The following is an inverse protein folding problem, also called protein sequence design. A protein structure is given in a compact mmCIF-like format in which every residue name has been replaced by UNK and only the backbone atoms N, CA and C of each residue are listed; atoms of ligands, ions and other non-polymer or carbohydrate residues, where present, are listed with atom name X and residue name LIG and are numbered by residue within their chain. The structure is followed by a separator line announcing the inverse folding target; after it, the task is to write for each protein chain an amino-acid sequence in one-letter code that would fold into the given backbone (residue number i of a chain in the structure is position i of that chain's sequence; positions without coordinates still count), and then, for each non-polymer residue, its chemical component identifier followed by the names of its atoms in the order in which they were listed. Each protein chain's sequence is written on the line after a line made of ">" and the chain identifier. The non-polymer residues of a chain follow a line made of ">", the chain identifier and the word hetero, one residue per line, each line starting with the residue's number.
data_IF_115387675651
#
_entry.id   IF_115387675651
#
_cell.length_a   1.000
_cell.length_b   1.000
_cell.length_c   1.000
_cell.angle_alpha   90.00
_cell.angle_beta   90.00
_cell.angle_gamma   90.00
#
_symmetry.space_group_name_H-M   'P 1'
#
loop_
_entity.id
_entity.type
_entity.pdbx_description
1 polymer ?
#
# COMPACT_ATOMS: atom_id res chain seq x y z
N UNK A 1 17.50 4.08 -74.32
CA UNK A 1 15.95 5.10 -73.59
C UNK A 1 15.15 3.67 -72.77
N UNK A 2 15.43 2.44 -72.93
CA UNK A 2 15.26 1.30 -72.08
C UNK A 2 15.85 0.83 -71.03
N UNK A 3 16.67 1.60 -70.25
CA UNK A 3 17.81 1.33 -69.19
C UNK A 3 17.11 2.86 -68.01
N UNK A 4 16.92 3.73 -69.02
CA UNK A 4 16.37 4.93 -67.99
C UNK A 4 14.98 4.58 -67.52
N UNK A 5 14.03 4.40 -68.54
CA UNK A 5 12.87 4.25 -67.93
C UNK A 5 12.94 2.79 -67.01
N UNK A 6 13.69 1.78 -66.72
CA UNK A 6 14.30 1.04 -65.70
C UNK A 6 14.23 1.44 -64.31
N UNK A 7 15.14 2.33 -64.86
CA UNK A 7 15.86 3.13 -63.41
C UNK A 7 14.87 3.69 -62.82
N UNK A 8 13.86 4.45 -63.50
CA UNK A 8 12.87 5.79 -62.75
C UNK A 8 11.65 4.23 -61.43
N UNK A 9 11.19 3.28 -62.80
CA UNK A 9 10.35 2.40 -62.29
C UNK A 9 10.71 1.85 -60.83
N UNK A 10 12.41 1.63 -60.96
CA UNK A 10 12.65 1.66 -59.63
C UNK A 10 13.15 1.97 -58.66
N UNK A 11 12.87 3.62 -59.04
CA UNK A 11 13.20 4.61 -57.97
C UNK A 11 11.36 4.61 -56.96
N UNK A 12 10.86 4.62 -57.76
CA UNK A 12 9.64 5.16 -57.33
C UNK A 12 8.96 3.69 -56.72
N UNK A 13 9.44 2.81 -56.98
CA UNK A 13 9.02 1.54 -56.26
C UNK A 13 9.61 1.36 -55.06
N UNK A 14 10.99 1.89 -54.92
CA UNK A 14 11.50 1.86 -53.36
C UNK A 14 11.15 3.06 -52.50
N UNK A 15 10.43 4.23 -53.04
CA UNK A 15 10.06 5.63 -52.66
C UNK A 15 8.38 5.07 -52.15
N UNK A 16 7.57 4.34 -52.61
CA UNK A 16 6.23 4.19 -52.18
C UNK A 16 6.69 2.65 -51.12
N UNK A 17 7.74 2.12 -51.08
CA UNK A 17 7.74 0.92 -49.99
C UNK A 17 8.01 1.73 -49.03
N UNK A 18 9.14 2.68 -49.01
CA UNK A 18 9.75 3.56 -47.34
C UNK A 18 8.30 4.33 -46.98
N UNK A 19 7.54 4.85 -48.14
CA UNK A 19 6.71 5.73 -47.32
C UNK A 19 5.36 4.48 -46.89
N UNK A 20 5.10 3.56 -47.42
CA UNK A 20 4.41 2.39 -46.52
C UNK A 20 4.60 2.28 -45.20
N UNK A 21 6.26 2.04 -45.05
CA UNK A 21 7.09 1.51 -43.91
C UNK A 21 6.63 2.63 -42.63
N UNK A 22 7.46 4.28 -43.20
CA UNK A 22 6.63 5.05 -42.86
C UNK A 22 5.20 5.29 -41.99
N UNK A 23 4.11 5.08 -42.80
CA UNK A 23 3.38 4.54 -42.26
C UNK A 23 2.56 4.09 -40.84
N UNK A 24 3.27 2.55 -41.68
CA UNK A 24 2.85 1.63 -40.42
C UNK A 24 3.96 1.62 -39.38
N UNK A 25 4.77 2.34 -39.03
CA UNK A 25 5.73 3.09 -37.93
C UNK A 25 4.85 4.36 -37.50
N UNK A 26 4.45 4.91 -38.48
CA UNK A 26 3.37 5.70 -37.04
C UNK A 26 2.18 5.48 -37.00
N UNK A 27 1.69 4.36 -37.42
CA UNK A 27 0.40 3.71 -37.25
C UNK A 27 0.84 3.26 -36.07
N UNK A 28 1.58 2.27 -36.00
CA UNK A 28 2.19 1.53 -34.56
C UNK A 28 2.75 2.42 -33.69
N UNK A 29 3.30 3.52 -33.79
CA UNK A 29 3.56 4.47 -32.29
C UNK A 29 2.53 5.15 -31.67
N UNK A 30 1.55 5.96 -33.06
CA UNK A 30 0.01 6.15 -32.39
C UNK A 30 -0.61 5.23 -31.65
N UNK A 31 -0.99 4.04 -31.80
CA UNK A 31 -1.49 2.65 -31.42
C UNK A 31 -0.91 2.58 -30.48
N UNK A 32 0.60 2.44 -30.20
CA UNK A 32 1.20 2.42 -28.96
C UNK A 32 0.97 3.95 -28.11
N UNK A 33 1.27 4.81 -28.46
CA UNK A 33 0.96 5.69 -27.36
C UNK A 33 -0.69 5.74 -26.82
N UNK A 34 -1.86 5.66 -27.54
CA UNK A 34 -2.98 5.40 -27.12
C UNK A 34 -3.24 4.15 -26.25
N UNK A 35 -2.64 2.86 -26.46
CA UNK A 35 -2.76 2.02 -24.88
C UNK A 35 -2.45 2.66 -23.76
N UNK A 36 -0.98 3.20 -24.10
CA UNK A 36 -0.24 3.82 -23.21
C UNK A 36 -0.77 5.02 -22.07
N UNK A 37 -1.76 5.85 -23.07
CA UNK A 37 -2.11 6.95 -22.40
C UNK A 37 -4.13 6.15 -22.16
N UNK A 38 -4.20 5.28 -22.68
CA UNK A 38 -5.14 4.38 -21.73
C UNK A 38 -4.94 4.77 -20.33
N UNK A 39 -5.32 5.66 -19.12
CA UNK A 39 -5.51 5.73 -18.18
C UNK A 39 -6.73 5.12 -17.89
N UNK A 40 -6.52 3.82 -17.59
CA UNK A 40 -7.43 3.00 -16.68
C UNK A 40 -7.96 4.29 -15.81
N UNK A 41 -9.31 4.62 -15.52
CA UNK A 41 -9.33 5.23 -14.28
C UNK A 41 -9.38 4.26 -13.00
N UNK A 42 -8.30 4.44 -12.67
CA UNK A 42 -7.74 3.67 -11.47
C UNK A 42 -8.46 4.48 -10.33
N UNK A 43 -9.27 3.79 -9.79
CA UNK A 43 -10.00 3.93 -8.78
C UNK A 43 -8.49 3.97 -7.79
N UNK A 44 -8.01 5.79 -7.87
CA UNK A 44 -6.99 5.56 -7.09
C UNK A 44 -7.70 5.67 -5.17
N UNK A 45 -7.32 4.60 -4.61
CA UNK A 45 -7.05 4.15 -3.16
C UNK A 45 -6.09 5.29 -2.45
N UNK A 46 -6.71 6.62 -1.39
CA UNK A 46 -5.89 7.09 -0.74
C UNK A 46 -5.56 6.27 0.67
N UNK A 47 -4.38 6.02 1.44
CA UNK A 47 -3.62 5.70 2.30
C UNK A 47 -3.17 6.33 3.35
N UNK A 48 -4.03 6.12 4.23
CA UNK A 48 -3.03 7.44 5.17
C UNK A 48 -2.39 5.98 6.05
N UNK A 49 -0.75 6.06 5.58
CA UNK A 49 0.22 4.89 6.30
C UNK A 49 0.44 5.96 7.79
N UNK A 50 0.43 5.67 9.26
CA UNK A 50 0.98 5.76 10.34
C UNK A 50 1.70 4.66 10.99
N UNK A 51 3.10 5.48 11.65
CA UNK A 51 4.41 5.53 11.76
C UNK A 51 3.96 5.27 13.35
N UNK A 52 3.87 4.60 14.33
CA UNK A 52 4.33 5.11 15.59
C UNK A 52 5.73 5.09 16.30
N UNK A 53 6.48 4.09 15.90
CA UNK A 53 7.85 3.79 16.75
C UNK A 53 7.28 2.99 17.78
N UNK A 54 9.01 3.08 18.13
CA UNK A 54 9.22 2.45 19.72
C UNK A 54 9.91 3.13 20.40
N UNK A 55 9.59 3.43 21.78
CA UNK A 55 10.74 3.90 22.52
C UNK A 55 12.20 3.75 22.82
N UNK A 56 12.96 3.94 21.76
CA UNK A 56 14.23 3.59 21.61
C UNK A 56 15.26 3.80 22.79
N UNK A 57 15.18 3.16 24.09
CA UNK A 57 15.93 3.17 25.12
C UNK A 57 16.44 1.86 25.34
N UNK A 58 17.95 1.87 25.81
CA UNK A 58 18.96 0.58 25.60
C UNK A 58 18.37 0.46 26.49
N UNK A 59 18.33 -1.61 26.62
CA UNK A 59 18.18 -2.39 27.96
C UNK A 59 17.31 -3.00 27.77
N UNK A 60 17.08 -3.22 29.17
CA UNK A 60 15.60 -4.19 29.30
C UNK A 60 14.23 -3.70 28.73
N UNK A 61 14.42 -2.18 29.07
CA UNK A 61 13.45 -1.42 29.13
C UNK A 61 13.02 -1.07 27.20
N UNK A 62 14.03 -1.58 26.63
CA UNK A 62 14.53 -0.73 25.22
C UNK A 62 12.91 -1.07 23.70
N UNK A 63 11.95 -1.73 24.77
CA UNK A 63 10.87 -1.84 23.75
C UNK A 63 9.48 -1.11 24.18
N UNK A 64 9.76 -0.38 25.51
CA UNK A 64 9.02 0.53 26.06
C UNK A 64 8.48 -0.85 27.05
N UNK A 65 7.28 0.48 27.75
CA UNK A 65 6.18 -0.62 28.40
C UNK A 65 4.93 -0.89 27.47
N UNK A 66 4.75 -1.82 28.43
CA UNK A 66 3.60 -2.22 27.28
C UNK A 66 2.32 -1.77 26.96
N UNK A 67 2.16 -2.24 25.68
CA UNK A 67 0.98 -1.23 25.00
C UNK A 67 1.75 -0.07 24.15
N UNK A 68 2.64 0.42 24.84
CA UNK A 68 3.83 1.30 24.33
C UNK A 68 3.72 1.93 22.48
N UNK A 69 3.80 0.80 21.78
CA UNK A 69 4.03 0.60 20.02
C UNK A 69 2.67 0.92 19.59
N UNK A 70 1.87 0.28 20.56
CA UNK A 70 -0.06 0.81 20.19
C UNK A 70 -0.85 1.58 20.61
N UNK A 71 0.05 2.45 21.50
CA UNK A 71 -0.43 3.70 22.40
C UNK A 71 0.67 5.07 21.49
N UNK A 72 1.35 4.45 21.29
CA UNK A 72 2.14 5.37 19.71
C UNK A 72 1.54 5.48 18.33
N UNK A 73 1.00 4.80 17.98
CA UNK A 73 -0.08 4.27 16.91
C UNK A 73 -0.75 4.74 16.75
N UNK A 74 -1.94 4.90 17.77
CA UNK A 74 -2.98 5.68 18.03
C UNK A 74 -2.32 7.09 18.34
N UNK A 75 -1.78 7.92 19.16
CA UNK A 75 -1.05 9.33 18.98
C UNK A 75 -0.90 9.76 17.21
N UNK A 76 0.29 8.83 16.68
CA UNK A 76 0.69 9.23 15.61
C UNK A 76 -0.80 9.37 14.81
N UNK A 77 -1.96 8.82 14.79
CA UNK A 77 -3.55 8.68 13.80
C UNK A 77 -4.27 10.10 14.43
N UNK A 78 -4.03 10.12 15.69
CA UNK A 78 -4.67 11.18 16.03
C UNK A 78 -3.77 12.66 15.54
N UNK A 79 -2.75 12.94 15.47
CA UNK A 79 -2.25 13.46 14.59
C UNK A 79 -1.73 14.16 13.51
N UNK A 80 -1.87 12.75 12.89
CA UNK A 80 -1.84 12.77 11.22
C UNK A 80 -3.72 13.12 10.47
N UNK A 81 -4.94 12.65 11.51
CA UNK A 81 -6.14 12.77 11.10
C UNK A 81 -6.17 14.23 11.29
N UNK A 82 -5.84 14.79 12.40
CA UNK A 82 -6.11 16.56 12.80
C UNK A 82 -5.29 17.37 11.97
N UNK A 83 -4.25 16.74 11.41
CA UNK A 83 -3.52 17.47 10.50
C UNK A 83 -4.17 17.46 8.84
N UNK A 84 -4.91 16.15 8.50
CA UNK A 84 -5.62 16.37 7.43
C UNK A 84 -6.90 17.49 7.21
N UNK A 85 -7.45 17.27 8.10
CA UNK A 85 -8.62 18.17 9.03
C UNK A 85 -8.37 19.61 9.04
N UNK A 86 -7.20 19.96 9.22
CA UNK A 86 -6.52 21.65 9.11
C UNK A 86 -5.97 21.92 8.05
N UNK A 87 -5.53 21.44 7.36
CA UNK A 87 -4.91 21.25 5.99
C UNK A 87 -5.91 21.52 4.86
N UNK A 88 -7.01 20.60 4.80
CA UNK A 88 -8.52 20.42 4.10
C UNK A 88 -7.89 19.38 2.49
N UNK A 89 -6.71 18.52 3.34
CA UNK A 89 -6.35 17.43 2.59
C UNK A 89 -7.64 16.44 2.64
N UNK A 90 -8.12 15.79 1.48
CA UNK A 90 -9.45 15.05 1.61
C UNK A 90 -8.72 14.29 2.33
N UNK A 91 -10.05 13.05 3.28
CA UNK A 91 -9.91 12.19 4.25
C UNK A 91 -9.35 11.35 3.32
N UNK A 92 -8.29 10.11 3.89
CA UNK A 92 -7.82 8.76 3.39
C UNK A 92 -9.18 7.84 3.05
N UNK A 93 -9.19 6.75 2.69
CA UNK A 93 -10.17 5.72 2.14
C UNK A 93 -10.28 4.89 3.48
N UNK A 94 -8.46 4.34 3.60
CA UNK A 94 -7.73 3.56 4.88
C UNK A 94 -6.96 4.15 5.33
N UNK A 95 -6.54 3.42 6.48
CA UNK A 95 -5.06 3.77 7.88
C UNK A 95 -4.86 2.16 7.50
N UNK A 96 -3.23 2.61 7.05
CA UNK A 96 -2.34 1.62 7.56
C UNK A 96 -1.44 1.68 8.50
N UNK A 97 -1.42 0.82 9.54
CA UNK A 97 -0.42 0.59 11.02
C UNK A 97 0.39 -0.89 10.21
N UNK A 98 1.86 -0.39 10.29
CA UNK A 98 2.61 -1.25 10.10
C UNK A 98 2.23 -2.33 10.48
N UNK A 99 3.82 -3.70 9.61
CA UNK A 99 3.82 -4.73 10.89
C UNK A 99 4.47 -4.51 12.02
N UNK A 100 3.84 -5.28 13.00
CA UNK A 100 3.99 -5.17 14.70
C UNK A 100 3.68 -4.28 15.10
N UNK A 101 2.78 -2.77 15.06
CA UNK A 101 1.68 -1.88 15.12
C UNK A 101 0.85 -2.22 16.54
N UNK A 102 0.56 -3.34 16.75
CA UNK A 102 0.55 -3.73 18.34
C UNK A 102 1.31 -4.80 18.74
N UNK A 103 2.24 -4.63 19.88
CA UNK A 103 3.25 -4.99 21.06
C UNK A 103 2.13 -6.40 21.78
N UNK A 104 0.96 -6.26 21.74
CA UNK A 104 0.39 -7.34 22.68
C UNK A 104 -1.66 -7.47 21.28
N UNK A 105 -1.45 -9.01 21.44
CA UNK A 105 -2.65 -9.07 20.62
C UNK A 105 -3.93 -8.10 21.16
N UNK A 106 -4.08 -7.00 19.95
CA UNK A 106 -5.32 -6.97 20.39
C UNK A 106 -6.96 -7.43 20.58
N UNK A 107 -6.73 -8.77 19.95
CA UNK A 107 -8.01 -9.66 20.44
C UNK A 107 -7.97 -10.16 21.71
N UNK A 108 -7.07 -10.85 22.43
CA UNK A 108 -7.45 -11.17 23.59
C UNK A 108 -6.89 -10.28 24.52
N UNK A 109 -6.23 -8.75 24.54
CA UNK A 109 -5.96 -7.61 25.30
C UNK A 109 -7.26 -6.70 25.32
N UNK A 110 -7.60 -6.48 26.27
CA UNK A 110 -9.11 -5.54 26.52
C UNK A 110 -7.72 -3.81 26.17
N UNK A 111 -7.21 -3.75 26.83
CA UNK A 111 -6.30 -2.88 26.64
C UNK A 111 -5.94 -2.03 25.39
N UNK A 112 -5.18 -3.06 24.41
CA UNK A 112 -4.88 -3.10 23.17
C UNK A 112 -6.40 -2.92 22.49
N UNK A 113 -7.09 -3.56 22.50
CA UNK A 113 -8.54 -3.56 21.65
C UNK A 113 -8.80 -2.51 22.54
N UNK A 114 -9.17 -1.62 22.68
CA UNK A 114 -9.82 -0.05 23.57
C UNK A 114 -8.61 0.77 22.39
N UNK A 115 -7.58 0.54 22.25
CA UNK A 115 -6.56 1.44 21.91
C UNK A 115 -6.95 1.40 20.15
N UNK A 116 -7.07 0.04 19.55
CA UNK A 116 -7.19 -0.15 18.07
C UNK A 116 -8.76 0.91 18.02
N UNK A 117 -9.84 0.28 18.52
CA UNK A 117 -11.31 1.05 18.82
C UNK A 117 -10.73 2.43 18.90
N UNK A 118 -10.69 3.24 19.42
CA UNK A 118 -9.95 4.18 19.70
C UNK A 118 -9.80 5.52 18.22
N UNK A 119 -8.81 4.15 17.77
CA UNK A 119 -8.26 4.62 16.40
C UNK A 119 -9.40 4.84 15.01
N UNK A 120 -10.17 3.74 15.16
CA UNK A 120 -11.10 3.65 14.70
C UNK A 120 -12.38 4.50 14.62
N UNK A 121 -12.84 5.17 15.89
CA UNK A 121 -13.93 6.01 16.14
C UNK A 121 -13.17 7.39 15.94
N UNK A 122 -11.55 7.72 16.15
CA UNK A 122 -11.30 9.29 15.51
C UNK A 122 -11.11 9.48 14.28
N UNK A 123 -10.86 8.03 13.11
CA UNK A 123 -10.57 8.49 12.38
C UNK A 123 -11.75 7.77 10.98
N UNK A 124 -12.89 7.45 11.80
CA UNK A 124 -13.97 6.46 11.02
C UNK A 124 -13.67 6.11 9.67
N UNK A 125 -12.55 5.58 9.67
CA UNK A 125 -12.14 4.95 8.30
C UNK A 125 -11.53 3.49 8.94
N UNK A 126 -11.27 2.62 8.04
CA UNK A 126 -10.95 0.99 8.51
C UNK A 126 -9.54 1.33 8.53
N UNK A 127 -8.85 0.49 9.02
CA UNK A 127 -7.78 0.13 9.33
C UNK A 127 -7.17 -0.88 9.07
N UNK A 128 -6.23 -1.35 8.56
CA UNK A 128 -5.18 -2.36 8.50
C UNK A 128 -3.92 -2.28 9.86
N UNK A 129 -4.06 -3.25 10.87
CA UNK A 129 -3.45 -3.17 11.67
C UNK A 129 -2.57 -4.36 11.54
N UNK A 130 -0.93 -4.03 11.64
CA UNK A 130 -0.14 -5.27 11.87
C UNK A 130 0.53 -5.57 13.47
N UNK A 131 0.01 -6.89 13.38
CA UNK A 131 -0.36 -7.14 15.03
C UNK A 131 0.72 -8.07 15.22
N UNK A 132 1.73 -8.30 16.32
CA UNK A 132 1.88 -9.45 17.22
C UNK A 132 0.75 -10.06 17.64
N UNK A 133 0.52 -11.29 17.72
CA UNK A 133 -0.54 -12.11 18.31
C UNK A 133 0.24 -13.69 18.63
N UNK A 134 -1.22 -14.26 19.65
CA UNK A 134 -0.33 -15.05 19.86
C UNK A 134 -0.38 -16.53 19.10
N UNK A 135 0.57 -17.32 18.98
CA UNK A 135 -0.04 -18.60 18.20
C UNK A 135 -0.48 -19.53 18.64
N UNK A 136 -0.28 -20.90 18.17
CA UNK A 136 -0.70 -22.14 18.21
C UNK A 136 -0.69 -22.62 19.39
N UNK A 137 0.45 -22.21 19.91
CA UNK A 137 1.10 -22.84 21.14
C UNK A 137 1.73 -21.60 22.30
N UNK A 138 1.89 -21.73 23.57
CA UNK A 138 2.04 -21.27 24.47
C UNK A 138 3.16 -20.14 24.23
N UNK A 139 4.26 -20.40 23.91
CA UNK A 139 5.45 -19.54 24.14
C UNK A 139 5.46 -19.31 22.36
N UNK A 140 4.32 -19.45 21.48
CA UNK A 140 4.72 -19.10 20.14
C UNK A 140 4.05 -17.42 19.91
N UNK A 141 4.56 -16.76 18.69
CA UNK A 141 4.04 -15.40 18.75
C UNK A 141 4.16 -15.34 17.22
N UNK A 142 2.75 -15.12 16.59
CA UNK A 142 2.78 -14.77 15.32
C UNK A 142 2.67 -13.41 14.57
N UNK A 143 3.02 -12.58 13.59
CA UNK A 143 2.71 -11.56 12.97
C UNK A 143 1.74 -11.73 11.73
N UNK A 144 0.96 -11.01 12.39
CA UNK A 144 -0.56 -11.11 11.90
C UNK A 144 -1.30 -9.50 11.36
N UNK A 145 -1.54 -9.67 10.39
CA UNK A 145 -2.52 -8.72 9.35
C UNK A 145 -3.94 -8.72 9.51
N UNK A 146 -4.54 -7.67 10.60
CA UNK A 146 -5.82 -7.91 10.50
C UNK A 146 -6.32 -6.41 9.97
N UNK A 147 -7.80 -7.14 9.31
CA UNK A 147 -8.52 -5.68 9.00
C UNK A 147 -9.71 -5.47 9.96
N UNK A 148 -9.69 -4.19 10.21
CA UNK A 148 -10.77 -3.63 11.03
C UNK A 148 -12.05 -2.40 10.31
N UNK A 149 -12.72 -2.72 9.95
CA UNK A 149 -13.76 -1.87 9.57
C UNK A 149 -14.08 -0.77 10.41
N UNK A 150 -14.72 0.18 9.90
CA UNK A 150 -14.82 1.68 10.85
C UNK A 150 -15.83 1.56 11.44
N UNK A 151 -16.83 0.41 11.69
CA UNK A 151 -18.17 0.30 12.16
C UNK A 151 -17.99 -1.04 12.87
N UNK A 152 -16.75 -1.22 13.06
CA UNK A 152 -17.01 -3.06 13.58
C UNK A 152 -15.91 -3.00 14.88
N UNK A 153 -16.46 -3.49 16.14
CA UNK A 153 -15.30 -3.62 17.54
C UNK A 153 -14.16 -5.10 16.74
N UNK A 154 -14.66 -5.67 15.78
CA UNK A 154 -13.48 -6.66 15.29
C UNK A 154 -13.28 -6.54 14.39
N UNK A 155 -11.89 -7.65 13.98
CA UNK A 155 -11.16 -7.49 12.33
C UNK A 155 -12.68 -8.57 11.74
N UNK A 156 -12.31 -8.45 11.01
CA UNK A 156 -13.43 -9.26 10.11
C UNK A 156 -12.42 -10.02 8.60
N UNK A 157 -11.42 -9.83 8.74
CA UNK A 157 -9.98 -10.56 7.93
C UNK A 157 -9.10 -10.83 9.11
N UNK A 158 -8.64 -11.37 8.33
CA UNK A 158 -7.24 -11.89 9.74
C UNK A 158 -6.36 -12.79 8.75
N UNK A 159 -4.97 -12.86 8.39
CA UNK A 159 -4.17 -12.99 7.74
C UNK A 159 -2.90 -13.22 8.67
N UNK A 160 -2.15 -14.32 9.02
CA UNK A 160 -1.02 -15.33 9.41
C UNK A 160 0.28 -14.78 8.97
N UNK A 161 1.32 -14.17 9.10
CA UNK A 161 2.43 -14.51 8.07
C UNK A 161 2.96 -16.01 7.88
N UNK A 162 3.00 -16.70 6.71
CA UNK A 162 3.38 -17.63 6.97
C UNK A 162 5.25 -17.88 6.22
N UNK A 163 5.97 -16.72 5.90
CA UNK A 163 6.87 -16.50 5.36
C UNK A 163 7.69 -15.97 6.41
N UNK A 164 8.54 -16.53 7.17
CA UNK A 164 9.39 -16.03 8.34
C UNK A 164 10.48 -15.58 8.03
N UNK A 165 10.96 -14.37 8.08
CA UNK A 165 12.74 -14.43 8.20
C UNK A 165 13.30 -14.99 9.14
N UNK A 166 14.62 -15.43 8.45
CA UNK A 166 15.47 -16.65 9.52
C UNK A 166 15.98 -15.73 10.10
N UNK A 167 16.10 -15.94 11.49
CA UNK A 167 16.82 -15.25 12.24
C UNK A 167 16.38 -14.36 12.61
N UNK A 168 15.38 -13.54 12.23
CA UNK A 168 14.52 -12.28 12.51
C UNK A 168 13.38 -12.24 13.32
N UNK A 169 12.67 -13.53 13.37
CA UNK A 169 11.12 -13.57 14.14
C UNK A 169 11.74 -15.06 15.19
#
# INVERSE_FOLDING_TARGET
>A
ARVIAARGKRRVNNAVGLMAELVVVAVLATVSGAIATRDSHDDSVRVLVVQGGVDGTAGPYAMGYARSVTDNHLSQTIMAVAEQRVSGKGAPDMILWPENSTDIDPILDVESHQIVIGALAISKRPILVGAVTDGPDDDERQTTSMWWPASSPKPTSIYHKRNLVPFGE
#
